data_IF_049351634825
#
_entry.id   IF_049351634825
#
_cell.length_a   1.000
_cell.length_b   1.000
_cell.length_c   1.000
_cell.angle_alpha   90.00
_cell.angle_beta   90.00
_cell.angle_gamma   90.00
#
_symmetry.space_group_name_H-M   'P 1'
#
loop_
_entity.id
_entity.type
_entity.pdbx_description
1 polymer ?
#
# COMPACT_ATOMS: atom_id res chain seq x y z
N UNK A 1 11.96 1.66 1.24
CA UNK A 1 11.28 1.86 0.41
C UNK A 1 9.77 1.28 1.58
N UNK A 2 8.56 0.64 2.06
CA UNK A 2 8.01 0.29 2.99
C UNK A 2 7.65 -0.99 2.47
N UNK A 3 7.64 -1.74 3.51
CA UNK A 3 7.19 -3.30 3.15
C UNK A 3 6.50 -4.15 3.82
N UNK A 4 5.91 -5.17 2.93
CA UNK A 4 4.72 -5.58 4.09
C UNK A 4 5.18 -6.78 4.52
N UNK A 5 5.41 -6.88 5.84
CA UNK A 5 5.99 -7.85 6.81
C UNK A 5 5.24 -8.85 7.73
N UNK A 6 3.85 -8.92 7.70
CA UNK A 6 3.14 -9.85 8.36
C UNK A 6 1.65 -9.81 7.36
N UNK A 7 0.35 -10.48 7.80
CA UNK A 7 -0.77 -10.32 7.86
C UNK A 7 -1.44 -10.36 9.23
N UNK A 8 -2.56 -9.83 8.95
CA UNK A 8 -3.46 -9.97 10.58
C UNK A 8 -4.69 -10.27 10.20
N UNK A 9 -5.46 -11.44 10.82
CA UNK A 9 -6.26 -12.13 11.26
C UNK A 9 -7.45 -11.34 11.69
N UNK A 10 -6.61 -10.67 13.24
CA UNK A 10 -7.53 -10.17 14.49
C UNK A 10 -7.34 -8.99 14.26
N UNK A 11 -8.50 -8.21 15.22
CA UNK A 11 -8.26 -6.73 15.45
C UNK A 11 -6.83 -6.47 16.62
N UNK A 12 -6.64 -7.29 17.03
CA UNK A 12 -5.63 -7.67 18.20
C UNK A 12 -4.14 -7.54 17.90
N UNK A 13 -4.10 -7.25 16.99
CA UNK A 13 -2.31 -7.45 16.19
C UNK A 13 -1.88 -6.29 16.79
N UNK A 14 -0.40 -6.69 17.58
CA UNK A 14 0.69 -5.21 18.35
C UNK A 14 1.68 -4.54 17.03
N UNK A 15 0.77 -4.00 16.44
CA UNK A 15 1.62 -3.14 15.50
C UNK A 15 2.78 -2.60 15.97
N UNK A 16 4.49 -2.76 15.57
CA UNK A 16 5.91 -2.13 16.19
C UNK A 16 5.78 -0.84 15.55
N UNK A 17 7.08 -0.35 15.95
CA UNK A 17 7.01 0.92 15.65
C UNK A 17 7.21 1.14 14.25
N UNK A 18 6.47 2.23 13.32
CA UNK A 18 6.75 2.32 11.90
C UNK A 18 5.74 1.23 11.19
N UNK A 19 5.00 0.82 11.91
CA UNK A 19 3.91 -0.37 11.56
C UNK A 19 2.39 0.34 11.58
N UNK A 20 1.51 -0.21 10.33
CA UNK A 20 0.42 0.40 10.06
C UNK A 20 -0.11 -1.21 9.14
N UNK A 21 -1.51 -1.19 9.14
CA UNK A 21 -2.51 -1.98 8.86
C UNK A 21 -2.90 -1.09 7.58
N UNK A 22 -3.00 -2.26 6.10
CA UNK A 22 -2.81 -2.05 4.84
C UNK A 22 -4.03 -2.77 4.53
N UNK A 23 -5.45 -2.53 4.34
CA UNK A 23 -6.68 -2.99 4.34
C UNK A 23 -7.38 -3.33 2.87
N UNK A 24 -6.64 -4.31 2.07
CA UNK A 24 -7.09 -4.59 0.81
C UNK A 24 -8.44 -5.67 0.55
N UNK A 25 -9.11 -5.19 -0.42
CA UNK A 25 -10.78 -5.94 -0.65
C UNK A 25 -10.36 -7.38 -1.14
N UNK A 26 -11.17 -8.15 0.26
CA UNK A 26 -11.03 -10.13 -0.28
C UNK A 26 -9.73 -10.47 -0.05
N UNK A 27 -8.76 -9.74 1.12
CA UNK A 27 -7.53 -9.91 1.84
C UNK A 27 -8.00 -9.98 3.20
N UNK A 28 -7.13 -10.89 3.75
CA UNK A 28 -6.73 -10.45 5.38
C UNK A 28 -6.04 -8.93 5.23
N UNK A 29 -5.74 -8.12 6.47
CA UNK A 29 -5.25 -6.72 6.18
C UNK A 29 -3.72 -7.27 6.45
N UNK A 30 -2.96 -6.84 5.56
CA UNK A 30 -1.49 -6.60 5.79
C UNK A 30 -1.12 -5.57 6.58
N UNK A 31 0.19 -5.90 7.05
CA UNK A 31 1.20 -5.29 8.07
C UNK A 31 2.13 -4.37 6.95
N UNK A 32 1.97 -3.23 6.98
CA UNK A 32 2.84 -2.10 6.20
C UNK A 32 3.80 -2.08 7.84
N UNK A 33 5.73 -1.76 6.64
CA UNK A 33 6.65 -1.47 7.50
C UNK A 33 7.23 -0.48 6.93
N UNK A 34 7.22 0.74 7.32
CA UNK A 34 7.90 1.75 7.18
C UNK A 34 9.29 1.88 7.36
N UNK A 35 10.03 2.44 6.33
CA UNK A 35 11.92 2.75 6.68
C UNK A 35 11.88 3.83 7.55
N UNK A 36 12.94 3.44 7.71
CA UNK A 36 14.01 4.29 9.04
C UNK A 36 14.33 5.74 8.40
N UNK A 37 13.30 6.73 8.21
CA UNK A 37 13.77 7.88 7.37
C UNK A 37 14.95 8.91 7.81
N UNK A 38 15.25 8.67 9.91
CA UNK A 38 16.18 9.15 10.51
C UNK A 38 17.54 9.32 10.23
N UNK A 39 17.97 7.88 10.14
CA UNK A 39 19.25 7.49 10.02
C UNK A 39 19.61 8.29 8.38
N UNK A 40 20.84 9.27 8.92
CA UNK A 40 21.51 9.89 7.58
C UNK A 40 22.09 11.26 7.69
N UNK A 41 21.85 12.11 8.61
CA UNK A 41 22.29 13.33 8.96
C UNK A 41 23.58 13.50 9.52
N UNK A 42 24.52 13.98 8.77
CA UNK A 42 26.35 13.97 9.08
C UNK A 42 25.92 15.26 9.41
N UNK A 43 26.68 15.62 10.82
CA UNK A 43 26.82 16.38 11.51
C UNK A 43 28.12 17.06 10.90
N UNK A 44 28.44 16.58 10.17
CA UNK A 44 29.87 17.39 9.60
C UNK A 44 29.85 18.85 8.97
N UNK A 45 28.86 19.04 8.10
CA UNK A 45 28.72 20.04 7.10
C UNK A 45 27.84 21.37 8.11
N UNK A 46 27.20 21.23 9.32
CA UNK A 46 26.27 21.90 9.74
C UNK A 46 27.03 22.42 11.26
N UNK A 47 28.01 23.01 11.94
CA UNK A 47 28.42 22.64 12.87
C UNK A 47 27.75 23.97 13.71
N UNK A 48 28.17 25.35 12.46
CA UNK A 48 27.62 26.68 13.23
C UNK A 48 25.75 26.02 13.50
N UNK A 49 25.16 26.15 12.47
CA UNK A 49 23.79 25.79 12.29
C UNK A 49 23.05 24.87 13.92
N UNK A 50 23.93 24.17 14.05
CA UNK A 50 23.42 23.11 15.02
C UNK A 50 24.01 23.84 16.40
N UNK A 51 25.29 24.87 16.39
CA UNK A 51 25.80 25.92 17.94
C UNK A 51 24.73 26.71 17.76
N UNK A 52 23.98 27.19 17.21
CA UNK A 52 23.20 28.30 16.90
C UNK A 52 21.42 27.78 17.18
N UNK A 53 21.68 26.32 17.01
CA UNK A 53 20.18 25.78 17.17
C UNK A 53 20.24 25.37 18.81
N UNK A 54 21.58 25.03 19.24
CA UNK A 54 21.80 24.99 21.17
C UNK A 54 21.52 26.16 21.61
N UNK A 55 21.77 27.29 21.18
CA UNK A 55 21.88 28.53 21.72
C UNK A 55 19.88 28.85 21.94
N UNK A 56 19.29 28.73 21.34
CA UNK A 56 17.93 28.97 21.03
C UNK A 56 17.48 27.51 21.62
N UNK A 57 18.01 26.37 21.27
CA UNK A 57 17.49 25.46 22.79
C UNK A 57 17.39 25.89 23.95
N UNK A 58 18.53 26.02 24.67
CA UNK A 58 18.66 26.61 25.92
C UNK A 58 17.37 27.63 26.52
N UNK A 59 17.31 28.13 25.66
CA UNK A 59 16.15 29.51 26.14
C UNK A 59 14.44 28.64 26.58
N UNK A 60 14.50 27.41 26.52
CA UNK A 60 13.27 26.85 27.32
C UNK A 60 13.72 25.63 27.77
N UNK A 61 12.86 25.53 29.12
CA UNK A 61 13.06 24.27 30.20
C UNK A 61 12.16 23.15 29.78
N UNK A 62 12.19 22.00 30.03
CA UNK A 62 11.23 20.96 30.00
C UNK A 62 10.02 20.94 29.76
N UNK A 63 9.28 21.86 30.68
CA UNK A 63 7.46 22.15 30.33
C UNK A 63 7.41 22.98 29.38
N UNK A 64 7.89 23.98 29.00
CA UNK A 64 8.28 24.89 28.11
C UNK A 64 8.48 24.61 26.89
N UNK A 65 9.09 23.50 26.73
CA UNK A 65 9.57 22.31 24.93
C UNK A 65 8.38 21.45 24.87
N UNK A 66 7.64 21.15 26.28
CA UNK A 66 6.56 19.58 25.94
C UNK A 66 5.46 20.52 25.49
N UNK A 67 4.47 22.15 26.19
CA UNK A 67 3.96 23.16 25.56
C UNK A 67 4.21 23.91 23.93
N UNK A 68 5.15 23.75 24.05
CA UNK A 68 5.83 23.93 22.68
C UNK A 68 5.41 23.49 21.38
N UNK A 69 5.72 22.27 21.92
CA UNK A 69 5.89 21.14 20.71
C UNK A 69 4.83 20.57 20.33
N UNK A 70 3.60 21.20 20.19
CA UNK A 70 2.43 20.38 19.98
C UNK A 70 1.54 20.90 18.89
N UNK A 71 1.11 20.37 17.91
CA UNK A 71 0.69 20.73 16.55
C UNK A 71 -0.64 20.15 16.54
N UNK A 72 -1.83 20.46 16.33
CA UNK A 72 -3.07 19.73 15.79
C UNK A 72 -3.19 19.50 14.24
N UNK A 73 -4.21 18.83 13.90
CA UNK A 73 -4.54 18.11 12.89
C UNK A 73 -4.85 19.39 11.88
N UNK A 74 -5.38 20.67 12.85
CA UNK A 74 -5.96 21.85 11.47
C UNK A 74 -4.32 22.54 11.18
N UNK A 75 -3.34 22.52 12.13
CA UNK A 75 -1.97 23.58 11.52
C UNK A 75 -1.18 22.81 11.04
N UNK A 76 -1.14 21.25 11.00
CA UNK A 76 -0.34 20.09 9.87
C UNK A 76 -1.58 20.55 8.29
N UNK A 77 -2.47 20.28 7.99
CA UNK A 77 -2.98 20.36 6.85
C UNK A 77 -3.13 22.03 6.55
N UNK A 78 -2.92 23.14 7.40
CA UNK A 78 -2.90 24.05 6.90
C UNK A 78 -1.05 24.72 6.18
N UNK A 79 -0.46 23.47 6.86
CA UNK A 79 1.02 23.69 6.38
C UNK A 79 1.05 22.63 5.27
N UNK A 80 0.48 21.43 4.82
CA UNK A 80 0.36 20.72 3.80
C UNK A 80 -0.41 21.16 2.60
N UNK A 81 -1.21 22.18 2.75
CA UNK A 81 -2.05 22.74 1.67
C UNK A 81 -1.29 23.86 1.39
N UNK A 82 -0.30 24.54 2.03
CA UNK A 82 0.79 25.47 0.83
C UNK A 82 1.19 24.95 -0.22
N UNK A 83 1.56 23.67 0.22
CA UNK A 83 2.80 22.98 -1.04
C UNK A 83 1.95 21.70 -2.21
N UNK A 84 1.14 20.99 -1.35
CA UNK A 84 0.38 19.77 -1.73
C UNK A 84 -1.40 20.30 -2.30
N UNK A 85 -1.20 20.37 -3.60
CA UNK A 85 -2.23 20.94 -3.96
C UNK A 85 -3.66 19.30 -4.56
N UNK A 86 -2.86 18.35 -4.44
CA UNK A 86 -3.62 17.03 -4.58
C UNK A 86 -4.35 16.98 -2.92
N UNK A 87 -6.26 17.45 -3.14
CA UNK A 87 -6.95 16.82 -2.42
C UNK A 87 -7.27 15.62 -1.77
N UNK A 88 -6.83 14.41 -2.87
CA UNK A 88 -7.35 13.42 -2.45
C UNK A 88 -5.59 13.22 -1.43
N UNK A 89 -4.48 13.67 -1.34
CA UNK A 89 -3.32 13.23 -0.93
C UNK A 89 -3.66 14.10 0.44
N UNK A 90 -4.04 15.27 0.72
CA UNK A 90 -4.70 15.58 1.86
C UNK A 90 -5.64 15.04 2.61
N UNK A 91 -6.42 14.93 2.06
CA UNK A 91 -7.79 14.28 2.97
C UNK A 91 -7.31 12.53 3.16
N UNK A 92 -6.53 11.98 3.02
CA UNK A 92 -5.57 10.70 3.31
C UNK A 92 -4.81 11.15 5.33
N UNK A 93 -3.96 11.98 4.22
CA UNK A 93 -2.99 12.45 5.72
C UNK A 93 -3.94 13.02 6.92
N UNK A 94 -5.41 13.89 6.95
CA UNK A 94 -5.86 13.92 7.55
C UNK A 94 -6.40 12.27 8.09
N UNK A 95 -7.32 11.58 6.96
CA UNK A 95 -7.44 10.26 8.17
C UNK A 95 -6.70 9.48 8.76
N UNK A 96 -5.17 9.64 8.08
CA UNK A 96 -3.90 8.59 8.88
C UNK A 96 -4.03 9.66 10.16
N UNK A 97 -4.01 10.61 10.25
CA UNK A 97 -3.80 11.80 11.45
C UNK A 97 -5.01 11.11 12.78
N UNK A 98 -5.85 11.21 11.96
CA UNK A 98 -7.06 10.83 12.77
C UNK A 98 -6.93 9.11 13.34
N UNK A 99 -6.56 8.44 12.20
CA UNK A 99 -6.35 6.98 12.81
C UNK A 99 -4.99 6.95 13.63
N UNK A 100 -4.29 7.25 13.37
CA UNK A 100 -2.92 7.18 14.40
C UNK A 100 -3.35 7.92 15.89
N UNK A 101 -4.23 8.92 16.34
CA UNK A 101 -4.33 9.35 17.13
C UNK A 101 -5.78 8.43 17.74
N UNK A 102 -6.55 7.86 17.39
CA UNK A 102 -7.61 6.81 17.79
C UNK A 102 -6.68 5.42 18.59
N UNK A 103 -5.75 5.17 17.84
CA UNK A 103 -5.44 3.84 17.86
C UNK A 103 -3.74 3.23 18.26
N UNK A 104 -3.55 5.16 19.14
CA UNK A 104 -1.85 4.94 19.68
C UNK A 104 -0.99 4.48 19.19
N UNK A 105 -1.05 3.81 17.81
CA UNK A 105 0.37 3.71 16.49
C UNK A 105 1.41 4.47 16.58
N UNK A 106 2.81 3.22 16.77
CA UNK A 106 4.04 4.25 16.83
C UNK A 106 4.15 4.04 15.38
N UNK A 107 3.59 4.70 14.77
CA UNK A 107 4.00 4.50 12.86
C UNK A 107 4.72 5.54 12.31
N UNK A 108 4.31 6.80 13.47
CA UNK A 108 5.51 8.16 13.11
C UNK A 108 6.72 8.29 13.86
N UNK A 109 7.10 7.23 14.61
CA UNK A 109 8.45 7.72 15.45
C UNK A 109 9.76 8.33 15.17
N UNK A 110 10.22 9.23 15.56
CA UNK A 110 10.03 9.59 16.88
C UNK A 110 9.16 10.80 17.01
N UNK A 111 8.02 10.71 16.13
CA UNK A 111 6.98 11.41 16.58
C UNK A 111 5.48 11.02 16.98
N UNK A 112 4.70 11.04 17.72
CA UNK A 112 3.69 10.76 18.73
C UNK A 112 2.84 11.64 19.33
N UNK A 113 1.70 11.24 19.50
CA UNK A 113 -0.04 11.68 19.57
C UNK A 113 0.29 11.78 20.80
N UNK A 114 -0.37 13.15 21.25
CA UNK A 114 -0.67 13.05 22.94
C UNK A 114 -1.84 13.90 22.92
N UNK A 115 -3.06 13.40 23.42
CA UNK A 115 -4.49 14.05 24.00
C UNK A 115 -5.02 15.33 21.85
N UNK A 116 -5.03 14.27 21.50
CA UNK A 116 -5.02 14.65 19.99
C UNK A 116 -4.34 15.75 19.02
N UNK A 117 -2.92 16.14 19.84
CA UNK A 117 -2.09 16.71 19.33
C UNK A 117 -0.90 15.76 18.95
N UNK A 118 -0.03 16.18 17.52
CA UNK A 118 0.93 15.15 17.39
C UNK A 118 2.04 16.17 17.95
N UNK A 119 3.58 15.26 18.55
CA UNK A 119 4.34 15.39 19.19
C UNK A 119 5.74 15.41 19.02
N UNK A 120 6.91 15.55 19.80
CA UNK A 120 7.98 14.48 19.71
C UNK A 120 8.14 14.43 20.73
N UNK A 121 8.76 12.75 20.81
CA UNK A 121 9.04 12.35 22.13
C UNK A 121 9.72 12.43 22.58
N UNK A 122 9.66 12.53 24.14
CA UNK A 122 10.60 13.24 24.88
C UNK A 122 11.71 12.96 24.70
N UNK A 123 12.26 11.22 24.73
CA UNK A 123 13.70 10.78 24.47
C UNK A 123 14.31 11.69 23.18
N UNK A 124 13.69 12.18 22.22
CA UNK A 124 14.10 13.03 21.01
C UNK A 124 14.00 14.26 21.70
N UNK A 125 13.28 14.83 22.25
CA UNK A 125 12.55 16.36 22.56
C UNK A 125 13.56 16.96 23.68
N UNK A 126 14.26 16.07 24.32
CA UNK A 126 15.25 16.83 25.49
C UNK A 126 16.34 16.89 25.28
N UNK A 127 16.35 16.22 23.86
CA UNK A 127 18.12 16.39 23.44
C UNK A 127 18.42 16.56 22.30
N UNK A 128 19.22 18.13 22.56
CA UNK A 128 19.66 18.94 21.23
C UNK A 128 19.61 18.78 20.29
N UNK A 129 20.60 17.98 19.67
CA UNK A 129 21.04 17.07 19.13
C UNK A 129 20.16 16.11 18.11
N UNK A 130 19.21 15.41 18.70
CA UNK A 130 18.06 14.90 17.86
C UNK A 130 17.24 15.47 17.61
N UNK A 131 16.32 16.32 18.38
CA UNK A 131 16.03 17.28 17.72
C UNK A 131 16.11 18.33 17.03
N UNK A 132 17.24 18.67 16.85
CA UNK A 132 18.27 19.42 15.51
C UNK A 132 18.12 18.39 14.41
N UNK A 133 18.53 17.48 14.87
CA UNK A 133 18.67 16.40 13.36
C UNK A 133 17.15 16.32 12.85
N UNK A 134 16.40 15.81 13.65
CA UNK A 134 15.00 15.93 13.17
C UNK A 134 14.18 17.72 12.41
N UNK A 135 14.38 18.71 13.07
CA UNK A 135 14.09 19.74 12.58
C UNK A 135 14.74 20.06 11.00
N UNK A 136 16.43 20.06 10.86
CA UNK A 136 17.49 20.82 10.04
C UNK A 136 17.54 19.37 8.92
N UNK A 137 17.95 18.23 9.67
CA UNK A 137 17.79 17.31 8.23
C UNK A 137 16.55 16.92 7.39
N UNK A 138 15.41 16.55 8.51
CA UNK A 138 13.96 16.28 8.24
C UNK A 138 13.18 17.28 7.42
N UNK A 139 12.92 18.31 7.86
CA UNK A 139 12.31 19.87 7.14
C UNK A 139 12.32 20.06 6.30
N UNK A 140 13.48 19.68 5.52
CA UNK A 140 13.37 20.23 3.96
C UNK A 140 13.29 19.28 3.53
N UNK A 141 12.69 17.90 3.32
CA UNK A 141 12.58 17.10 2.81
C UNK A 141 10.61 16.78 2.60
N UNK A 142 9.66 17.68 3.01
CA UNK A 142 8.16 17.62 2.41
C UNK A 142 8.38 18.33 1.15
N UNK A 143 9.18 19.53 0.71
CA UNK A 143 9.40 20.21 -0.40
C UNK A 143 9.95 18.91 -1.56
N UNK A 144 11.40 18.57 -1.57
CA UNK A 144 11.66 17.61 -2.35
C UNK A 144 10.97 16.02 -1.99
N UNK A 145 10.11 15.91 -2.04
CA UNK A 145 8.97 14.66 -1.41
C UNK A 145 8.00 15.38 -2.80
N UNK A 146 7.27 16.53 -2.60
CA UNK A 146 6.80 16.89 -3.32
C UNK A 146 6.34 17.32 -4.17
N UNK A 147 8.06 17.52 -4.77
CA UNK A 147 8.22 18.39 -6.21
C UNK A 147 8.35 16.66 -6.81
N UNK A 148 8.71 15.79 -6.09
CA UNK A 148 8.83 14.22 -6.87
C UNK A 148 7.46 13.50 -6.89
N UNK A 149 6.57 13.92 -6.65
CA UNK A 149 5.09 13.52 -6.84
C UNK A 149 4.66 14.19 -7.74
N UNK A 150 4.14 13.39 -9.15
CA UNK A 150 3.53 13.68 -10.77
C UNK A 150 2.55 14.27 -10.33
N UNK A 151 2.25 15.10 -10.39
CA UNK A 151 1.08 15.94 -10.04
C UNK A 151 0.28 16.37 -12.09
N UNK A 152 -1.09 15.54 -11.98
CA UNK A 152 -1.54 15.94 -13.45
C UNK A 152 -1.66 17.65 -13.60
N UNK A 153 -1.38 18.31 -14.41
CA UNK A 153 -1.32 19.81 -14.89
C UNK A 153 -2.72 20.36 -14.91
N UNK A 154 -3.85 19.30 -15.20
CA UNK A 154 -5.56 19.86 -15.55
C UNK A 154 -5.85 19.51 -14.17
N UNK A 155 -5.39 18.10 -13.87
CA UNK A 155 -6.80 17.90 -12.95
C UNK A 155 -6.43 18.36 -11.25
N UNK A 156 -5.14 18.81 -10.78
CA UNK A 156 -4.13 18.99 -9.57
C UNK A 156 -3.99 17.95 -8.95
N UNK A 157 -4.54 16.30 -9.53
CA UNK A 157 -4.41 15.27 -8.82
C UNK A 157 -2.93 14.31 -9.22
N UNK A 158 -2.27 13.72 -7.97
CA UNK A 158 -1.23 12.41 -8.15
C UNK A 158 -1.47 11.63 -9.14
N UNK A 159 -0.52 10.46 -9.67
CA UNK A 159 -0.78 9.85 -10.39
C UNK A 159 -1.73 8.59 -9.41
N UNK A 160 -1.33 8.31 -8.34
CA UNK A 160 -1.85 7.41 -7.15
C UNK A 160 -3.29 8.09 -7.01
N UNK A 161 -4.01 9.00 -7.29
CA UNK A 161 -5.30 9.36 -6.65
C UNK A 161 -5.81 10.11 -7.95
N UNK A 162 -5.56 9.83 -9.52
CA UNK A 162 -5.67 10.18 -10.53
C UNK A 162 -6.76 8.48 -11.38
N UNK A 163 -8.09 8.03 -11.36
CA UNK A 163 -8.52 7.06 -12.51
C UNK A 163 -7.62 6.81 -13.57
N UNK A 164 -7.17 7.52 -14.21
CA UNK A 164 -6.13 7.05 -15.28
C UNK A 164 -5.21 6.41 -15.07
N UNK A 165 -4.67 6.23 -13.67
CA UNK A 165 -3.83 5.01 -13.16
C UNK A 165 -3.88 3.84 -13.42
N UNK A 166 -5.35 3.25 -13.21
CA UNK A 166 -5.78 2.15 -13.03
C UNK A 166 -5.80 1.66 -14.69
N UNK A 167 -5.70 2.68 -15.52
CA UNK A 167 -5.44 2.32 -17.40
C UNK A 167 -4.27 1.60 -17.58
N UNK A 168 -3.16 2.01 -16.46
CA UNK A 168 -1.60 1.56 -17.03
C UNK A 168 -0.70 0.40 -15.93
N UNK A 169 -1.83 -0.46 -16.06
CA UNK A 169 -1.43 -1.98 -15.23
C UNK A 169 -0.15 -2.15 -15.61
N UNK A 170 1.16 -1.42 -15.71
CA UNK A 170 2.57 -1.17 -16.41
C UNK A 170 3.35 -3.00 -15.45
N UNK A 171 3.77 -3.72 -16.81
CA UNK A 171 4.15 -4.95 -16.85
C UNK A 171 4.48 -5.45 -15.46
N UNK A 172 5.69 -4.89 -14.70
CA UNK A 172 6.53 -4.75 -13.71
C UNK A 172 5.99 -4.55 -12.27
N UNK A 173 4.97 -3.66 -12.31
CA UNK A 173 4.17 -3.15 -10.82
C UNK A 173 3.95 -4.63 -10.09
N UNK A 174 3.71 -5.43 -10.41
CA UNK A 174 3.32 -6.81 -9.19
C UNK A 174 4.68 -7.07 -8.65
N UNK A 175 5.59 -7.24 -9.80
CA UNK A 175 7.02 -8.11 -9.37
C UNK A 175 7.68 -6.70 -8.50
N UNK A 176 7.44 -5.43 -8.61
CA UNK A 176 8.14 -4.50 -7.24
C UNK A 176 7.27 -4.72 -6.04
N UNK A 177 6.44 -4.91 -6.18
CA UNK A 177 5.33 -4.62 -4.75
C UNK A 177 6.08 -6.47 -4.40
N UNK A 178 5.99 -7.76 -5.00
CA UNK A 178 6.19 -8.78 -4.63
C UNK A 178 7.26 -9.38 -4.26
N UNK A 179 8.62 -8.14 -4.48
CA UNK A 179 9.58 -8.23 -4.18
C UNK A 179 9.72 -7.25 -2.54
N UNK A 180 9.10 -6.49 -2.18
CA UNK A 180 8.49 -6.49 -0.63
C UNK A 180 7.39 -6.46 0.18
N UNK A 181 7.32 -7.72 -0.50
CA UNK A 181 6.50 -8.95 0.41
C UNK A 181 7.44 -9.66 1.34
N UNK A 182 7.05 -9.98 2.69
CA UNK A 182 7.28 -11.15 3.10
C UNK A 182 6.63 -12.49 2.83
N UNK A 183 7.07 -13.40 3.11
CA UNK A 183 6.46 -14.96 2.88
C UNK A 183 5.07 -14.87 2.61
N UNK A 184 4.96 -14.81 4.03
CA UNK A 184 3.22 -14.68 4.58
C UNK A 184 2.50 -13.88 4.26
N UNK A 185 2.92 -12.62 3.30
CA UNK A 185 1.92 -11.65 2.55
C UNK A 185 1.90 -12.31 1.03
N UNK A 186 2.75 -13.11 0.50
CA UNK A 186 2.81 -13.93 -0.23
C UNK A 186 1.78 -15.02 -0.57
N UNK A 187 1.86 -15.82 0.39
CA UNK A 187 0.44 -16.68 0.64
C UNK A 187 -0.86 -16.01 0.91
N UNK A 188 -0.68 -14.86 1.52
CA UNK A 188 -1.98 -14.20 1.51
C UNK A 188 -2.60 -14.11 0.53
N UNK A 189 -1.84 -13.32 -0.42
CA UNK A 189 -1.92 -12.44 -1.56
C UNK A 189 -2.96 -13.34 -2.17
N UNK A 190 -2.32 -14.51 -2.60
CA UNK A 190 -2.12 -15.49 -3.86
C UNK A 190 -3.30 -16.42 -3.18
N UNK A 191 -3.95 -16.17 -1.89
CA UNK A 191 -5.46 -16.98 -1.96
C UNK A 191 -6.47 -15.82 -2.30
N UNK A 192 -7.35 -16.62 -2.91
CA UNK A 192 -8.62 -15.99 -3.95
C UNK A 192 -9.92 -16.61 -3.50
N UNK A 193 -10.76 -15.52 -2.76
CA UNK A 193 -12.18 -16.20 -3.60
C UNK A 193 -12.73 -16.47 -4.10
N UNK A 194 -13.62 -17.24 -4.26
CA UNK A 194 -14.11 -17.90 -5.48
C UNK A 194 -15.36 -17.46 -5.66
N UNK A 195 -16.50 -16.20 -5.41
CA UNK A 195 -16.92 -15.22 -5.57
C UNK A 195 -16.46 -13.98 -6.51
N UNK A 196 -15.79 -13.54 -5.87
CA UNK A 196 -14.72 -12.68 -6.97
C UNK A 196 -14.06 -13.17 -8.26
N UNK A 197 -13.48 -14.52 -7.96
CA UNK A 197 -13.20 -14.85 -8.74
C UNK A 197 -14.19 -14.97 -10.23
N UNK A 198 -14.94 -15.63 -9.32
CA UNK A 198 -16.26 -16.09 -10.70
C UNK A 198 -16.77 -14.88 -11.08
N UNK A 199 -16.62 -13.67 -10.07
CA UNK A 199 -17.47 -12.22 -11.03
C UNK A 199 -16.12 -12.09 -11.72
N UNK A 200 -14.96 -12.10 -11.89
CA UNK A 200 -13.87 -11.85 -12.74
C UNK A 200 -13.91 -12.67 -14.17
N UNK A 201 -14.15 -13.76 -13.88
CA UNK A 201 -14.18 -14.73 -15.11
C UNK A 201 -15.42 -14.32 -15.93
N UNK A 202 -17.02 -13.75 -15.25
CA UNK A 202 -17.89 -13.57 -15.69
C UNK A 202 -17.76 -12.34 -16.56
N UNK A 203 -16.79 -11.43 -16.42
CA UNK A 203 -16.53 -9.96 -16.96
C UNK A 203 -15.00 -10.12 -18.11
N UNK A 204 -14.69 -11.34 -18.31
CA UNK A 204 -13.60 -11.74 -18.74
C UNK A 204 -14.50 -12.41 -19.98
N UNK A 205 -14.99 -13.46 -19.43
CA UNK A 205 -16.13 -14.25 -20.83
C UNK A 205 -17.37 -13.10 -21.23
N UNK A 206 -17.59 -11.92 -21.30
CA UNK A 206 -18.13 -11.43 -21.48
C UNK A 206 -17.50 -10.56 -22.72
N UNK A 207 -16.44 -9.86 -22.18
CA UNK A 207 -15.46 -8.93 -23.03
C UNK A 207 -14.93 -9.64 -24.11
N UNK A 208 -14.75 -11.33 -24.04
CA UNK A 208 -14.09 -11.64 -25.20
C UNK A 208 -15.59 -12.06 -26.02
N UNK A 209 -17.31 -12.37 -25.75
CA UNK A 209 -18.05 -12.90 -26.17
C UNK A 209 -18.16 -14.44 -26.66
N UNK A 210 -18.01 -15.02 -25.46
CA UNK A 210 -18.39 -16.41 -25.66
C UNK A 210 -19.51 -16.73 -25.86
N UNK A 211 -19.81 -17.50 -26.36
CA UNK A 211 -21.80 -17.98 -26.66
C UNK A 211 -21.61 -18.50 -25.10
N UNK A 212 -22.97 -18.92 -24.94
CA UNK A 212 -23.50 -19.87 -23.66
C UNK A 212 -22.96 -20.95 -23.35
N UNK A 213 -23.18 -22.08 -24.57
CA UNK A 213 -22.36 -23.16 -23.96
C UNK A 213 -20.90 -23.11 -23.78
N UNK A 214 -20.12 -21.91 -24.47
CA UNK A 214 -18.75 -22.01 -24.02
C UNK A 214 -18.88 -21.67 -22.63
N UNK A 215 -19.18 -20.53 -22.25
CA UNK A 215 -19.54 -20.13 -20.85
C UNK A 215 -20.16 -20.97 -19.88
N UNK A 216 -20.54 -21.75 -20.13
CA UNK A 216 -21.19 -22.97 -19.18
C UNK A 216 -20.07 -23.61 -19.06
N UNK A 217 -19.15 -24.17 -20.38
CA UNK A 217 -18.16 -24.64 -19.97
C UNK A 217 -16.81 -24.28 -19.40
N UNK A 218 -16.57 -22.93 -19.26
CA UNK A 218 -15.29 -22.23 -18.32
C UNK A 218 -16.20 -22.52 -17.18
N UNK A 219 -17.03 -21.94 -16.81
CA UNK A 219 -17.92 -21.89 -15.39
C UNK A 219 -18.04 -23.53 -14.78
N UNK A 220 -17.94 -24.19 -15.50
CA UNK A 220 -18.00 -25.65 -14.91
C UNK A 220 -16.50 -25.50 -14.70
N UNK A 221 -15.37 -26.02 -15.68
CA UNK A 221 -14.30 -25.80 -15.42
C UNK A 221 -13.58 -25.01 -14.26
N UNK A 222 -14.20 -23.92 -13.59
CA UNK A 222 -13.46 -23.44 -12.30
C UNK A 222 -14.44 -23.87 -11.39
N UNK A 223 -15.57 -24.74 -11.42
CA UNK A 223 -16.05 -25.76 -10.44
C UNK A 223 -15.47 -26.84 -9.89
N UNK A 224 -14.68 -27.44 -10.56
CA UNK A 224 -13.87 -28.54 -11.01
C UNK A 224 -12.58 -28.40 -10.08
N UNK A 225 -12.40 -26.97 -10.30
CA UNK A 225 -11.17 -26.49 -9.27
C UNK A 225 -11.68 -26.32 -8.09
N UNK A 226 -12.58 -25.94 -7.63
CA UNK A 226 -13.36 -25.67 -6.17
C UNK A 226 -13.42 -26.74 -5.07
N UNK A 227 -14.25 -27.85 -6.24
CA UNK A 227 -14.94 -28.86 -5.76
C UNK A 227 -14.53 -29.81 -6.07
N UNK A 228 -13.33 -30.57 -4.90
CA UNK A 228 -13.27 -32.18 -4.80
C UNK A 228 -13.89 -32.68 -5.06
N UNK A 229 -14.40 -33.42 -6.43
CA UNK A 229 -14.96 -34.39 -6.71
C UNK A 229 -13.79 -34.78 -7.65
N UNK A 230 -12.86 -35.66 -7.60
CA UNK A 230 -12.05 -36.26 -8.44
C UNK A 230 -13.14 -37.48 -8.86
N UNK A 231 -14.23 -38.11 -8.67
CA UNK A 231 -15.35 -38.52 -9.35
C UNK A 231 -15.85 -37.82 -10.78
N UNK A 232 -16.06 -36.23 -10.68
CA UNK A 232 -16.80 -36.04 -12.09
C UNK A 232 -15.02 -35.21 -12.71
N UNK A 233 -14.00 -35.18 -12.22
CA UNK A 233 -12.84 -34.68 -13.66
C UNK A 233 -12.78 -36.38 -14.24
N UNK A 234 -12.47 -37.77 -13.61
CA UNK A 234 -11.88 -38.86 -13.95
C UNK A 234 -13.46 -39.26 -15.12
N UNK A 235 -14.42 -38.43 -14.98
CA UNK A 235 -15.28 -39.09 -16.02
C UNK A 235 -15.32 -38.27 -17.21
N UNK A 236 -14.68 -36.98 -17.14
CA UNK A 236 -14.93 -35.75 -18.11
C UNK A 236 -13.75 -35.71 -19.14
N UNK A 237 -14.11 -36.56 -20.15
CA UNK A 237 -13.30 -36.65 -21.33
C UNK A 237 -12.59 -35.15 -22.00
N UNK A 238 -11.19 -35.69 -21.54
CA UNK A 238 -10.67 -34.13 -22.08
C UNK A 238 -9.93 -33.28 -21.07
N UNK A 239 -10.76 -33.35 -19.81
CA UNK A 239 -10.41 -32.70 -18.84
C UNK A 239 -8.72 -32.67 -17.96
N UNK A 240 -7.68 -32.29 -18.33
CA UNK A 240 -6.14 -32.32 -18.13
C UNK A 240 -6.12 -31.81 -16.85
N UNK A 241 -5.48 -32.31 -15.69
CA UNK A 241 -5.29 -32.07 -14.32
C UNK A 241 -3.94 -30.86 -14.38
N UNK A 242 -3.15 -31.90 -15.37
CA UNK A 242 -2.15 -31.18 -15.11
C UNK A 242 -1.94 -29.56 -14.99
N UNK A 243 -2.87 -29.12 -16.00
CA UNK A 243 -3.14 -27.53 -16.38
C UNK A 243 -3.90 -27.03 -14.95
N UNK A 244 -4.09 -27.41 -13.99
CA UNK A 244 -3.89 -27.21 -12.85
C UNK A 244 -3.30 -27.29 -11.83
N UNK A 245 -2.04 -27.68 -12.27
CA UNK A 245 -0.63 -28.23 -11.07
C UNK A 245 -0.42 -26.73 -10.50
N UNK A 246 -0.38 -26.77 -9.34
CA UNK A 246 0.37 -25.40 -8.70
C UNK A 246 -1.08 -24.44 -8.13
N UNK A 247 -2.53 -25.16 -8.45
CA UNK A 247 -3.18 -24.62 -8.00
C UNK A 247 -3.65 -25.65 -7.24
N UNK A 248 -4.29 -25.04 -5.92
CA UNK A 248 -5.41 -26.28 -4.74
C UNK A 248 -6.47 -25.54 -4.29
N UNK A 249 -7.31 -25.99 -3.41
CA UNK A 249 -8.71 -25.41 -2.59
C UNK A 249 -8.66 -25.65 -1.55
N UNK A 250 -9.66 -24.90 -0.66
CA UNK A 250 -10.05 -25.51 0.52
C UNK A 250 -11.16 -25.25 0.84
N UNK A 251 -12.05 -26.03 2.00
CA UNK A 251 -13.38 -26.06 1.75
C UNK A 251 -14.14 -24.60 2.64
N UNK A 252 -14.02 -23.67 2.51
CA UNK A 252 -13.93 -22.18 2.46
C UNK A 252 -14.04 -21.64 1.09
N UNK A 253 -14.16 -22.34 0.19
CA UNK A 253 -13.89 -21.77 -1.42
C UNK A 253 -13.32 -21.44 -1.43
N UNK A 254 -12.20 -20.90 -1.36
CA UNK A 254 -10.82 -20.42 -1.64
C UNK A 254 -10.33 -21.33 -2.65
N UNK A 255 -9.55 -20.58 -3.86
CA UNK A 255 -8.33 -20.94 -4.52
C UNK A 255 -6.74 -20.85 -4.21
N UNK A 256 -5.77 -21.70 -3.79
CA UNK A 256 -4.85 -21.03 -3.81
C UNK A 256 -3.47 -21.52 -4.54
N UNK A 257 -2.71 -20.44 -5.03
CA UNK A 257 -1.92 -20.19 -6.22
C UNK A 257 -0.48 -20.78 -5.43
N UNK A 258 -0.17 -21.70 -5.96
CA UNK A 258 1.13 -21.95 -5.42
C UNK A 258 2.56 -20.17 -5.72
N UNK A 259 2.67 -19.93 -4.33
CA UNK A 259 3.69 -19.04 -4.12
C UNK A 259 5.15 -18.67 -5.11
N UNK A 260 5.18 -20.11 -5.93
CA UNK A 260 6.51 -19.79 -6.81
C UNK A 260 6.30 -18.34 -7.61
N UNK A 261 7.43 -18.02 -7.46
CA UNK A 261 7.58 -16.49 -8.55
C UNK A 261 7.00 -16.95 -9.84
N UNK A 262 8.27 -18.07 -10.32
CA UNK A 262 7.29 -18.38 -11.90
C UNK A 262 5.81 -18.32 -12.43
N UNK A 263 5.81 -19.46 -11.16
CA UNK A 263 4.09 -19.73 -11.26
C UNK A 263 3.17 -18.55 -11.09
N UNK A 264 3.50 -17.45 -10.30
CA UNK A 264 3.02 -16.16 -10.03
C UNK A 264 3.12 -15.54 -11.36
N UNK A 265 4.12 -15.49 -12.06
CA UNK A 265 4.39 -14.80 -13.37
C UNK A 265 3.67 -15.28 -14.03
N UNK A 266 3.75 -16.11 -14.53
CA UNK A 266 2.95 -16.82 -15.70
C UNK A 266 1.34 -16.71 -15.79
N UNK A 267 1.00 -16.75 -14.16
CA UNK A 267 -0.67 -15.81 -14.00
C UNK A 267 -0.42 -14.93 -14.76
N UNK A 268 0.05 -14.04 -14.37
CA UNK A 268 -0.07 -12.36 -14.45
C UNK A 268 0.31 -12.45 -16.18
N UNK A 269 1.43 -12.98 -16.63
CA UNK A 269 1.39 -12.40 -18.05
C UNK A 269 0.22 -13.05 -18.85
N UNK A 270 -0.74 -14.18 -18.51
CA UNK A 270 -1.77 -14.45 -18.94
C UNK A 270 -2.63 -13.28 -19.09
N UNK A 271 -2.53 -12.90 -17.59
CA UNK A 271 -3.83 -11.52 -17.24
C UNK A 271 -3.42 -10.46 -17.82
N UNK A 272 -1.99 -10.04 -17.80
CA UNK A 272 -1.47 -8.81 -19.15
C UNK A 272 -2.01 -8.61 -20.53
N UNK A 273 -1.73 -10.01 -21.16
CA UNK A 273 -2.42 -10.34 -22.75
C UNK A 273 -3.91 -10.30 -22.75
N UNK A 274 -4.67 -10.22 -21.67
CA UNK A 274 -6.15 -10.18 -21.70
C UNK A 274 -6.05 -8.65 -21.91
N UNK A 275 -5.32 -7.55 -22.00
CA UNK A 275 -5.38 -6.11 -21.92
C UNK A 275 -5.55 -5.40 -23.47
N UNK A 276 -4.57 -6.56 -24.32
CA UNK A 276 -4.14 -6.02 -25.41
C UNK A 276 -5.77 -6.21 -26.21
N UNK A 277 -5.66 -4.58 -26.81
CA UNK A 277 -7.23 -4.43 -27.75
C UNK A 277 -7.01 -5.56 -28.83
N UNK A 278 -7.95 -6.22 -29.08
CA UNK A 278 -8.25 -6.82 -30.05
C UNK A 278 -9.61 -8.09 -30.07
N UNK A 279 -10.25 -7.86 -29.30
CA UNK A 279 -11.69 -8.64 -29.34
C UNK A 279 -12.05 -9.06 -30.45
N UNK A 280 -11.74 -10.51 -30.68
CA UNK A 280 -12.44 -11.88 -31.36
C UNK A 280 -13.18 -12.13 -30.51
N UNK A 281 -14.02 -12.65 -31.32
CA UNK A 281 -14.81 -13.82 -30.64
C UNK A 281 -13.72 -15.28 -30.23
N UNK A 282 -13.95 -15.45 -28.87
CA UNK A 282 -13.83 -16.99 -28.63
C UNK A 282 -14.24 -17.46 -28.23
N UNK A 283 -14.10 -19.00 -28.18
CA UNK A 283 -15.04 -20.33 -28.03
C UNK A 283 -13.82 -21.50 -26.93
N UNK A 284 -14.38 -21.63 -26.13
CA UNK A 284 -14.16 -23.20 -25.22
C UNK A 284 -14.97 -24.20 -25.67
N UNK A 285 -14.35 -24.50 -27.23
CA UNK A 285 -14.73 -26.05 -27.76
C UNK A 285 -13.38 -27.26 -26.76
N UNK A 286 -13.19 -27.53 -26.39
CA UNK A 286 -12.67 -28.64 -25.62
C UNK A 286 -12.66 -27.77 -24.23
N UNK A 287 -12.47 -29.08 -22.94
CA UNK A 287 -12.01 -28.84 -21.65
C UNK A 287 -10.69 -28.50 -21.44
N UNK A 288 -9.77 -28.86 -22.13
CA UNK A 288 -8.17 -27.96 -22.06
C UNK A 288 -8.53 -26.01 -22.33
N UNK A 289 -9.36 -25.89 -23.46
CA UNK A 289 -9.87 -24.22 -23.92
C UNK A 289 -10.30 -23.95 -22.64
N UNK A 290 -11.17 -24.66 -22.39
CA UNK A 290 -12.44 -23.98 -20.44
C UNK A 290 -11.18 -24.10 -19.91
N UNK A 291 -10.25 -24.83 -19.09
CA UNK A 291 -8.83 -24.63 -18.20
C UNK A 291 -8.37 -23.56 -18.94
N UNK A 292 -7.54 -23.68 -19.98
CA UNK A 292 -6.52 -22.15 -20.67
C UNK A 292 -7.70 -20.91 -19.62
N UNK A 293 -9.21 -20.82 -19.83
CA UNK A 293 -9.36 -19.61 -19.70
C UNK A 293 -10.24 -19.22 -18.56
N UNK A 294 -10.08 -20.47 -17.53
CA UNK A 294 -10.22 -20.32 -16.25
C UNK A 294 -8.57 -19.76 -15.42
N UNK A 295 -7.94 -20.18 -16.63
CA UNK A 295 -6.20 -20.01 -15.74
C UNK A 295 -6.00 -18.42 -16.09
N UNK A 296 -6.81 -17.73 -17.72
CA UNK A 296 -6.62 -16.51 -17.71
C UNK A 296 -7.60 -15.32 -17.02
N UNK A 297 -8.64 -16.00 -16.68
CA UNK A 297 -9.56 -15.48 -15.12
C UNK A 297 -8.15 -15.36 -14.30
N UNK A 298 -8.27 -16.20 -13.94
CA UNK A 298 -6.81 -16.08 -12.73
C UNK A 298 -6.02 -15.05 -12.52
N UNK A 299 -5.44 -15.15 -13.55
CA UNK A 299 -4.33 -14.23 -14.15
C UNK A 299 -5.05 -13.16 -13.90
N UNK A 300 -5.94 -12.58 -14.24
CA UNK A 300 -6.27 -11.06 -14.79
C UNK A 300 -6.66 -10.43 -12.91
N UNK A 301 -7.42 -11.42 -12.12
CA UNK A 301 -7.57 -11.31 -11.16
C UNK A 301 -6.96 -11.01 -10.08
N UNK A 302 -5.99 -12.16 -10.20
CA UNK A 302 -4.68 -12.17 -9.12
C UNK A 302 -3.74 -10.46 -9.58
N UNK A 303 -3.63 -10.17 -11.25
CA UNK A 303 -3.23 -9.08 -11.39
C UNK A 303 -3.95 -7.77 -11.05
N UNK A 304 -5.09 -7.51 -10.75
CA UNK A 304 -6.05 -6.66 -10.21
C UNK A 304 -5.80 -6.64 -8.60
N UNK A 305 -4.96 -7.78 -8.35
CA UNK A 305 -5.11 -7.55 -6.93
C UNK A 305 -3.73 -7.50 -6.42
N UNK A 306 -3.00 -7.34 -7.28
CA UNK A 306 -1.43 -6.76 -6.86
C UNK A 306 -1.24 -5.57 -7.08
N UNK A 307 -2.26 -5.18 -8.20
CA UNK A 307 -2.15 -3.65 -8.34
C UNK A 307 -2.61 -3.08 -7.43
N UNK A 308 -3.53 -3.35 -6.62
CA UNK A 308 -4.49 -2.96 -5.48
C UNK A 308 -3.49 -2.75 -4.37
N UNK A 309 -2.69 -3.89 -4.19
CA UNK A 309 -1.92 -3.79 -2.86
C UNK A 309 -0.41 -3.03 -3.58
N UNK A 310 -0.20 -3.01 -4.28
CA UNK A 310 1.00 -1.97 -4.82
C UNK A 310 0.23 -0.63 -4.86
N UNK A 311 -0.91 -0.04 -5.25
CA UNK A 311 -1.24 1.36 -5.01
C UNK A 311 -1.42 1.18 -3.86
N UNK A 312 -2.46 0.88 -2.88
CA UNK A 312 -2.45 1.17 -1.20
C UNK A 312 -1.30 1.44 -0.78
N UNK A 313 -0.27 0.39 -0.81
CA UNK A 313 1.40 0.43 -0.47
C UNK A 313 1.70 1.99 -0.77
N UNK A 314 1.61 2.29 -1.97
CA UNK A 314 2.17 3.52 -2.88
C UNK A 314 1.51 4.47 -1.42
N UNK A 315 0.62 4.34 -1.51
CA UNK A 315 -0.49 5.77 -1.05
C UNK A 315 -0.26 5.72 0.60
N UNK A 316 -0.01 4.54 1.17
CA UNK A 316 -0.19 4.28 2.72
C UNK A 316 1.55 5.29 2.66
N UNK A 317 2.53 4.86 1.88
CA UNK A 317 3.82 5.45 2.10
C UNK A 317 4.35 6.64 2.15
N UNK A 318 3.11 7.16 0.67
CA UNK A 318 3.10 8.26 0.55
C UNK A 318 2.18 9.59 1.63
N UNK A 319 1.21 9.05 2.24
CA UNK A 319 0.70 9.31 3.23
C UNK A 319 1.46 9.68 4.36
N UNK A 320 2.07 8.86 4.67
CA UNK A 320 2.86 8.62 6.03
C UNK A 320 3.90 9.78 5.82
N UNK A 321 4.62 9.95 4.78
CA UNK A 321 5.75 10.76 4.69
C UNK A 321 5.09 12.32 4.54
N UNK A 322 4.51 12.63 3.91
CA UNK A 322 3.57 14.37 3.87
C UNK A 322 2.90 14.24 5.67
N UNK A 323 2.49 13.44 6.29
CA UNK A 323 2.43 13.41 7.52
C UNK A 323 3.32 13.67 8.41
N UNK A 324 4.70 12.68 8.31
CA UNK A 324 5.89 13.13 9.14
C UNK A 324 6.67 14.28 9.02
N UNK A 325 6.79 14.85 7.73
CA UNK A 325 7.34 15.44 7.22
C UNK A 325 6.98 17.14 7.71
N UNK A 326 5.31 17.17 7.13
CA UNK A 326 4.21 18.43 7.97
C UNK A 326 4.46 18.67 8.96
N UNK A 327 4.26 17.21 10.07
CA UNK A 327 4.18 17.39 11.30
C UNK A 327 5.59 17.73 11.73
N UNK A 328 6.53 17.62 11.25
CA UNK A 328 7.97 17.94 11.94
C UNK A 328 8.25 19.79 11.29
N UNK A 329 8.07 19.90 10.00
CA UNK A 329 7.86 21.64 9.67
C UNK A 329 6.88 22.46 10.25
N UNK A 330 5.75 21.77 11.19
CA UNK A 330 4.74 22.62 11.81
C UNK A 330 5.70 22.61 13.40
N UNK A 331 5.81 21.93 13.57
CA UNK A 331 6.04 21.47 14.96
C UNK A 331 7.54 22.36 14.94
N UNK A 332 8.74 22.34 14.14
CA UNK A 332 10.27 23.45 14.12
C UNK A 332 9.41 24.99 13.78
N UNK A 333 8.26 24.96 13.01
CA UNK A 333 7.88 26.83 12.71
C UNK A 333 7.66 27.15 14.29
N UNK A 334 6.52 26.59 14.92
CA UNK A 334 6.44 26.65 16.58
C UNK A 334 7.94 27.49 17.57
N UNK A 335 8.49 26.21 17.59
CA UNK A 335 9.89 26.62 18.14
C UNK A 335 10.73 27.83 17.89
N UNK A 336 10.49 27.87 16.37
CA UNK A 336 11.54 29.12 15.55
C UNK A 336 11.08 30.37 15.88
N UNK A 337 9.15 30.27 16.07
CA UNK A 337 8.35 31.85 16.87
C UNK A 337 8.68 32.03 17.73
N UNK A 338 8.97 30.42 18.68
CA UNK A 338 8.61 31.15 20.50
C UNK A 338 10.18 31.75 20.44
N UNK A 339 11.34 31.50 19.90
CA UNK A 339 13.00 31.95 19.94
C UNK A 339 12.81 33.60 19.79
N UNK A 340 11.74 33.86 19.09
CA UNK A 340 11.57 35.16 18.14
C UNK A 340 10.99 36.06 19.42
N UNK A 341 10.30 35.33 19.97
CA UNK A 341 9.69 36.42 21.05
C UNK A 341 9.91 36.51 22.68
N UNK A 342 10.81 34.97 23.09
CA UNK A 342 11.75 35.29 24.27
C UNK A 342 12.92 35.24 23.84
#
# INVERSE_FOLDING_TARGET
MARLVAVSHEDDHKYQSRQLPLHIDGCSTLVIQFADICKGYNLSNGRDDYNRFVQKFKLFNREELTKLLKVSCKEIMAELAQHMPCVGCRRCVEAMFLQLTSNQHKALEPLEFIDNFLTVQLQTMLYSKELFTLFCAQGPYIKLLINSISIGRKNKRCALHCLESHKNKSINLWYEVWCLMDQSCQEEVTVLDFSGLSTTLDEHLRKHRFCPDCKNKVQRALKLLIKHDSHDAENLNGFNPALYEGLTSCPEEHVHIDCKVDFVQSLIQRGEADFIPGSRERHAKTWDIAQEEVLNGLGVHLLDRMFKVWQGLKIEEQTWHLLFFSGVEALKKKFEVACLIG
#
